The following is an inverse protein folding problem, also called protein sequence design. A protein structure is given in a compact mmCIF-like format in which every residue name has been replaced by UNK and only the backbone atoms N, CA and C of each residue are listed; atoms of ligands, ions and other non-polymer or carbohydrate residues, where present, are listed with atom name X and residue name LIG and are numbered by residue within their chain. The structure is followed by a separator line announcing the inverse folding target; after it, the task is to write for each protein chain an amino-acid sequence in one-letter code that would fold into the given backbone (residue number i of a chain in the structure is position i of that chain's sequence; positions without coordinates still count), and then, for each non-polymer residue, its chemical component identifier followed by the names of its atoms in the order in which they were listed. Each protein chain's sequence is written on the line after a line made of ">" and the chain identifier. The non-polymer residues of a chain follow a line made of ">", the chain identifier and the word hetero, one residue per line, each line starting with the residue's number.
data_IF_722248937113
#
_entry.id   IF_722248937113
#
_cell.length_a   1.000
_cell.length_b   1.000
_cell.length_c   1.000
_cell.angle_alpha   90.00
_cell.angle_beta   90.00
_cell.angle_gamma   90.00
#
_symmetry.space_group_name_H-M   'P 1'
#
loop_
_entity.id
_entity.type
_entity.pdbx_description
1 polymer ?
#
# COMPACT_ATOMS: atom_id res chain seq x y z
N UNK A 1 -4.61 9.24 -78.66
CA UNK A 1 -3.45 9.65 -79.36
C UNK A 1 -2.04 9.90 -78.43
N UNK A 2 -1.08 9.32 -78.90
CA UNK A 2 0.29 9.36 -77.29
C UNK A 2 0.81 10.61 -77.25
N UNK A 3 2.16 10.74 -76.56
CA UNK A 3 2.84 10.48 -75.59
C UNK A 3 2.77 11.36 -74.29
N UNK A 4 3.68 11.02 -73.33
CA UNK A 4 5.22 11.09 -73.29
C UNK A 4 5.05 10.56 -71.20
N UNK A 5 6.27 9.77 -71.16
CA UNK A 5 6.68 9.16 -70.25
C UNK A 5 7.69 10.06 -68.82
N UNK A 6 7.43 9.71 -68.16
CA UNK A 6 8.61 9.90 -66.54
C UNK A 6 8.18 10.71 -65.58
N UNK A 7 8.06 9.84 -64.34
CA UNK A 7 8.68 9.53 -63.48
C UNK A 7 9.07 10.51 -62.23
N UNK A 8 9.52 10.27 -60.75
CA UNK A 8 8.66 9.36 -59.64
C UNK A 8 8.86 10.05 -58.71
N UNK A 9 7.54 9.43 -57.58
CA UNK A 9 8.14 9.24 -56.28
C UNK A 9 8.42 10.72 -55.35
N UNK A 10 7.48 11.31 -54.67
CA UNK A 10 7.60 12.14 -53.21
C UNK A 10 6.28 12.61 -52.21
N UNK A 11 6.44 12.03 -51.28
CA UNK A 11 5.00 11.89 -50.70
C UNK A 11 4.90 13.39 -49.57
N UNK A 12 4.13 13.83 -49.06
CA UNK A 12 3.80 13.74 -47.83
C UNK A 12 3.89 15.48 -47.58
N UNK A 13 2.42 15.83 -47.30
CA UNK A 13 2.00 16.92 -46.57
C UNK A 13 2.15 18.11 -46.07
N UNK A 14 1.38 19.35 -46.53
CA UNK A 14 1.62 21.03 -45.76
C UNK A 14 1.20 20.93 -44.54
N UNK A 15 1.89 21.09 -43.43
CA UNK A 15 1.84 22.16 -42.75
C UNK A 15 0.97 23.70 -43.11
N UNK A 16 0.19 24.21 -42.25
CA UNK A 16 -0.63 25.52 -41.86
C UNK A 16 -1.44 26.60 -42.63
N UNK A 17 -1.84 27.06 -41.60
CA UNK A 17 -2.85 28.25 -41.58
C UNK A 17 -4.64 27.97 -41.72
N UNK A 18 -5.61 28.32 -40.71
CA UNK A 18 -5.35 30.11 -40.18
C UNK A 18 -6.27 29.89 -39.43
N UNK A 19 -5.77 31.01 -38.63
CA UNK A 19 -6.54 31.97 -37.46
C UNK A 19 -7.34 33.11 -38.56
N UNK A 20 -8.31 33.35 -38.01
CA UNK A 20 -9.37 34.74 -38.00
C UNK A 20 -10.54 34.53 -37.19
N UNK A 21 -10.60 35.36 -36.28
CA UNK A 21 -11.90 36.04 -35.83
C UNK A 21 -13.13 35.34 -35.43
N UNK A 22 -13.66 35.49 -34.51
CA UNK A 22 -14.87 36.30 -34.32
C UNK A 22 -14.74 36.42 -32.34
N UNK A 23 -14.67 38.12 -32.04
CA UNK A 23 -15.04 38.93 -31.14
C UNK A 23 -16.14 39.24 -31.58
N UNK A 24 -17.15 39.12 -30.53
CA UNK A 24 -17.51 40.20 -30.00
C UNK A 24 -19.32 39.63 -28.68
N UNK A 25 -19.13 39.96 -27.62
CA UNK A 25 -19.85 39.83 -26.85
C UNK A 25 -19.64 39.37 -25.71
N UNK A 26 -18.90 40.02 -24.72
CA UNK A 26 -19.06 39.61 -23.04
C UNK A 26 -20.33 39.72 -22.42
N UNK A 27 -21.11 39.01 -22.12
CA UNK A 27 -22.08 38.97 -20.64
C UNK A 27 -21.87 38.52 -19.70
N UNK A 28 -21.29 39.06 -18.73
CA UNK A 28 -20.84 38.03 -17.75
C UNK A 28 -21.89 37.30 -16.64
N UNK A 29 -22.86 36.53 -17.04
CA UNK A 29 -24.11 35.62 -16.58
C UNK A 29 -23.70 34.50 -16.49
N UNK A 30 -23.40 34.21 -15.20
CA UNK A 30 -23.57 32.83 -14.45
C UNK A 30 -23.73 31.38 -15.72
N UNK A 31 -22.48 30.72 -15.84
CA UNK A 31 -22.10 29.44 -16.23
C UNK A 31 -22.15 28.61 -14.92
N UNK A 32 -23.47 28.15 -13.98
CA UNK A 32 -22.97 27.40 -12.87
C UNK A 32 -23.25 26.18 -13.14
N UNK A 33 -21.95 25.49 -13.93
CA UNK A 33 -22.09 24.26 -14.60
C UNK A 33 -22.07 23.46 -12.94
N UNK A 34 -23.49 22.95 -12.53
CA UNK A 34 -23.92 22.03 -11.47
C UNK A 34 -22.97 20.75 -11.64
N UNK A 35 -21.73 20.52 -11.75
CA UNK A 35 -20.80 19.19 -11.42
C UNK A 35 -21.29 19.06 -9.82
N UNK A 36 -22.63 18.05 -9.97
CA UNK A 36 -23.03 17.34 -8.77
C UNK A 36 -21.94 16.40 -8.14
N UNK A 37 -20.66 16.70 -8.16
CA UNK A 37 -19.83 16.13 -7.07
C UNK A 37 -19.91 16.80 -5.54
N UNK A 38 -19.78 15.46 -4.71
CA UNK A 38 -19.94 15.26 -3.59
C UNK A 38 -18.81 16.71 -3.10
N UNK A 39 -19.23 17.94 -2.35
CA UNK A 39 -18.30 18.80 -1.73
C UNK A 39 -17.72 18.47 -0.23
N UNK A 40 -16.58 17.86 -0.74
CA UNK A 40 -16.13 17.28 0.70
C UNK A 40 -15.50 18.63 1.22
N UNK A 41 -15.85 18.74 2.69
CA UNK A 41 -15.80 19.65 3.68
C UNK A 41 -14.23 19.97 3.82
N UNK A 42 -13.44 21.53 3.62
CA UNK A 42 -12.37 21.13 3.95
C UNK A 42 -11.54 20.76 5.43
N UNK A 43 -10.62 19.80 5.33
CA UNK A 43 -10.29 19.50 6.40
C UNK A 43 -10.46 20.37 7.94
N UNK A 44 -9.56 22.03 7.88
CA UNK A 44 -9.85 22.37 8.82
C UNK A 44 -10.98 22.71 9.36
N UNK A 45 -11.92 22.89 8.47
CA UNK A 45 -13.50 23.37 8.80
C UNK A 45 -13.71 22.32 9.19
N UNK A 46 -14.19 21.11 8.51
CA UNK A 46 -14.42 20.00 9.52
C UNK A 46 -13.61 19.83 10.97
N UNK A 47 -12.48 20.16 11.34
CA UNK A 47 -12.05 20.05 12.32
C UNK A 47 -12.64 21.34 13.45
N UNK A 48 -12.90 22.62 12.95
CA UNK A 48 -13.78 23.33 13.46
C UNK A 48 -15.36 22.81 13.55
N UNK A 49 -15.70 22.69 12.99
CA UNK A 49 -16.92 21.95 13.09
C UNK A 49 -17.22 21.17 14.34
N UNK A 50 -16.38 20.30 14.18
CA UNK A 50 -16.32 18.94 15.06
C UNK A 50 -16.11 19.57 16.89
N UNK A 51 -14.84 20.56 16.96
CA UNK A 51 -14.66 21.26 17.94
C UNK A 51 -15.81 22.04 18.62
N UNK A 52 -16.67 22.94 17.67
CA UNK A 52 -17.80 23.17 18.22
C UNK A 52 -19.01 22.43 18.45
N UNK A 53 -19.20 21.39 18.18
CA UNK A 53 -19.66 20.11 18.26
C UNK A 53 -20.21 19.63 19.52
N UNK A 54 -18.13 19.80 19.82
CA UNK A 54 -17.99 19.23 21.66
C UNK A 54 -18.22 20.07 22.04
N UNK A 55 -17.68 20.75 22.38
CA UNK A 55 -18.14 22.22 23.49
C UNK A 55 -18.98 22.30 23.90
N UNK A 56 -20.36 21.99 22.45
CA UNK A 56 -22.03 21.55 22.91
C UNK A 56 -22.49 21.20 24.25
N UNK A 57 -21.68 19.92 23.97
CA UNK A 57 -22.12 18.49 24.53
C UNK A 57 -20.73 18.00 25.90
N UNK A 58 -19.65 19.46 25.91
CA UNK A 58 -18.97 19.10 26.88
C UNK A 58 -17.79 18.17 26.71
N UNK A 59 -17.73 17.69 25.41
CA UNK A 59 -16.95 16.67 25.08
C UNK A 59 -15.31 17.49 24.61
N UNK A 60 -13.85 16.86 24.79
CA UNK A 60 -12.83 17.52 24.56
C UNK A 60 -12.44 18.33 23.35
N UNK A 61 -11.74 18.99 23.18
CA UNK A 61 -11.62 20.27 21.99
C UNK A 61 -10.84 19.58 21.32
N UNK A 62 -9.70 18.78 21.55
CA UNK A 62 -8.72 17.69 21.11
C UNK A 62 -9.39 16.87 19.81
N UNK A 63 -8.72 16.42 18.99
CA UNK A 63 -9.52 15.01 18.51
C UNK A 63 -9.30 13.78 18.74
N UNK A 64 -8.01 13.40 19.28
CA UNK A 64 -7.48 12.13 19.88
C UNK A 64 -8.47 11.99 21.37
N UNK A 65 -8.55 12.84 22.66
CA UNK A 65 -8.90 12.70 23.30
C UNK A 65 -10.84 12.81 23.12
N UNK A 66 -11.26 13.41 22.00
CA UNK A 66 -12.54 13.10 21.35
C UNK A 66 -13.12 11.28 21.20
N UNK A 67 -12.42 11.22 20.53
CA UNK A 67 -12.42 10.01 19.59
C UNK A 67 -12.62 8.42 20.80
N UNK A 68 -11.20 8.86 22.35
CA UNK A 68 -11.65 7.99 23.18
C UNK A 68 -12.65 8.26 23.97
N UNK A 69 -13.33 9.42 24.08
CA UNK A 69 -14.48 9.44 24.66
C UNK A 69 -15.96 9.35 24.35
N UNK A 70 -15.71 8.99 22.86
CA UNK A 70 -16.74 8.56 22.23
C UNK A 70 -16.17 6.51 21.96
N UNK A 71 -15.21 5.96 22.47
CA UNK A 71 -15.00 4.81 22.53
C UNK A 71 -14.28 4.07 21.11
N UNK A 72 -13.64 4.73 20.66
CA UNK A 72 -13.10 4.77 19.71
C UNK A 72 -10.71 3.84 20.03
N UNK A 73 -10.56 2.99 20.14
CA UNK A 73 -9.40 2.65 20.11
C UNK A 73 -8.48 2.43 19.21
N UNK A 74 -6.97 3.01 19.18
CA UNK A 74 -6.29 3.23 18.05
C UNK A 74 -5.32 1.96 17.79
N UNK A 75 -4.32 2.30 17.13
CA UNK A 75 -3.39 1.29 16.92
C UNK A 75 -4.24 0.54 15.46
N UNK A 76 -5.09 0.33 15.08
CA UNK A 76 -5.61 -0.83 13.98
C UNK A 76 -5.05 -0.21 12.91
N UNK A 77 -4.76 -0.90 12.11
CA UNK A 77 -4.75 -1.01 10.36
C UNK A 77 -5.15 -1.73 9.83
N UNK A 78 -5.60 -1.07 8.22
CA UNK A 78 -6.31 -1.81 7.60
C UNK A 78 -5.71 -1.33 6.19
N UNK A 79 -5.59 -2.63 5.38
CA UNK A 79 -4.75 -2.93 3.86
C UNK A 79 -5.79 -2.78 3.12
N UNK A 80 -5.70 -1.35 1.99
CA UNK A 80 -6.74 -1.04 0.92
C UNK A 80 -5.89 -1.44 -0.37
N UNK A 81 -6.46 -1.54 -1.31
CA UNK A 81 -5.71 -1.72 -2.98
C UNK A 81 -5.84 -0.13 -3.57
N UNK A 82 -6.30 0.86 -2.84
CA UNK A 82 -6.88 2.36 -3.16
C UNK A 82 -6.84 3.04 -2.26
N UNK A 83 -7.05 4.36 -2.24
CA UNK A 83 -7.69 5.08 -1.11
C UNK A 83 -9.47 5.43 -1.09
N UNK A 84 -9.21 5.13 0.02
CA UNK A 84 -10.93 4.82 0.39
C UNK A 84 -11.43 5.78 1.17
N UNK A 85 -12.61 6.59 0.93
CA UNK A 85 -13.60 7.09 1.81
C UNK A 85 -14.49 6.87 2.72
N UNK A 86 -14.88 5.47 2.85
CA UNK A 86 -15.74 5.19 3.33
C UNK A 86 -15.36 3.65 3.39
N UNK A 87 -15.77 2.61 3.89
CA UNK A 87 -16.27 1.38 4.66
C UNK A 87 -17.49 0.87 3.77
N UNK A 88 -17.52 0.15 3.12
CA UNK A 88 -18.51 -0.37 2.07
C UNK A 88 -19.24 -1.89 2.53
N UNK A 89 -20.12 -2.28 3.27
CA UNK A 89 -20.71 -3.31 3.56
C UNK A 89 -21.23 -4.30 1.94
N UNK A 90 -20.94 -3.74 0.42
CA UNK A 90 -20.97 -4.50 -0.52
C UNK A 90 -19.85 -5.01 -0.99
N UNK A 91 -18.68 -4.36 -0.49
CA UNK A 91 -17.11 -4.72 -1.20
C UNK A 91 -16.62 -5.64 0.18
N UNK A 92 -17.45 -6.51 1.01
CA UNK A 92 -17.20 -7.58 2.13
C UNK A 92 -16.41 -8.74 1.56
N UNK A 93 -14.84 -8.80 1.57
CA UNK A 93 -14.43 -10.71 1.17
C UNK A 93 -13.49 -10.06 -0.41
N UNK A 94 -13.94 -8.64 -1.08
CA UNK A 94 -13.60 -8.68 -2.16
C UNK A 94 -12.69 -9.44 -2.73
N UNK A 95 -11.36 -8.77 -1.91
CA UNK A 95 -10.13 -8.93 -2.24
C UNK A 95 -9.53 -10.35 -1.97
N UNK A 96 -10.05 -11.14 -0.76
CA UNK A 96 -9.58 -12.41 -0.18
C UNK A 96 -10.56 -13.55 -0.42
N UNK A 97 -11.52 -13.42 -0.74
CA UNK A 97 -13.05 -14.37 -0.98
C UNK A 97 -13.31 -15.12 0.28
N UNK A 98 -12.24 -14.73 1.59
CA UNK A 98 -12.46 -15.68 2.84
C UNK A 98 -14.42 -15.76 3.34
N UNK A 99 -14.82 -16.71 3.97
CA UNK A 99 -16.11 -16.51 4.19
C UNK A 99 -15.85 -15.56 5.45
N UNK A 100 -15.02 -15.54 6.52
CA UNK A 100 -15.05 -14.86 7.43
C UNK A 100 -14.91 -13.25 7.00
N UNK A 101 -14.56 -12.62 5.76
CA UNK A 101 -14.28 -11.48 5.80
C UNK A 101 -16.12 -10.80 4.53
N UNK A 102 -16.26 -11.64 4.16
CA UNK A 102 -17.58 -11.72 3.51
C UNK A 102 -18.87 -11.40 4.77
N UNK A 103 -18.51 -11.13 6.34
CA UNK A 103 -18.84 -10.90 7.16
C UNK A 103 -18.61 -9.87 8.24
N UNK A 104 -17.42 -9.64 8.07
CA UNK A 104 -17.19 -7.93 8.56
C UNK A 104 -16.04 -7.51 8.41
N UNK A 105 -15.52 -6.00 8.57
CA UNK A 105 -13.92 -5.46 8.07
C UNK A 105 -13.01 -5.84 9.49
N UNK A 106 -12.15 -6.51 8.52
CA UNK A 106 -10.85 -6.50 9.29
C UNK A 106 -9.49 -5.52 9.59
N UNK A 107 -9.03 -5.60 11.10
CA UNK A 107 -8.08 -5.43 10.94
C UNK A 107 -7.16 -5.69 11.95
N UNK A 108 -5.37 -5.11 11.32
CA UNK A 108 -4.41 -5.59 12.11
C UNK A 108 -3.80 -4.44 13.46
N UNK A 109 -3.55 -5.23 14.28
CA UNK A 109 -2.75 -4.13 14.97
C UNK A 109 -1.53 -4.63 15.81
N UNK A 110 -0.27 -4.11 16.27
CA UNK A 110 0.19 -5.00 17.43
C UNK A 110 0.12 -5.33 18.18
N UNK A 111 0.70 -6.82 19.19
CA UNK A 111 0.24 -7.63 19.95
C UNK A 111 -0.12 -6.49 21.42
N UNK A 112 -0.85 -6.03 22.09
CA UNK A 112 -0.67 -5.57 23.25
C UNK A 112 -0.30 -6.06 24.24
N UNK A 113 -0.82 -7.67 23.89
CA UNK A 113 -0.42 -8.19 25.47
C UNK A 113 0.00 -9.51 24.81
N UNK A 114 1.09 -9.45 24.13
CA UNK A 114 2.20 -10.64 23.29
C UNK A 114 2.17 -11.24 24.66
N UNK A 115 2.73 -12.79 24.82
CA UNK A 115 2.92 -14.05 25.70
C UNK A 115 4.57 -13.84 26.10
N UNK A 116 5.24 -13.30 27.25
CA UNK A 116 6.27 -12.94 27.68
C UNK A 116 7.55 -13.62 27.19
N UNK A 117 7.35 -15.09 26.95
CA UNK A 117 8.27 -15.79 26.24
C UNK A 117 8.68 -15.58 24.92
N UNK A 118 7.77 -14.83 24.08
CA UNK A 118 8.25 -14.42 22.90
C UNK A 118 8.54 -12.88 23.12
N UNK A 119 8.71 -12.33 24.09
CA UNK A 119 9.22 -11.30 23.71
C UNK A 119 10.72 -11.17 24.23
N UNK A 120 11.33 -12.41 24.06
CA UNK A 120 12.39 -12.50 24.48
C UNK A 120 13.54 -13.67 23.52
N UNK A 121 14.47 -13.39 22.96
CA UNK A 121 15.33 -13.96 22.20
C UNK A 121 15.56 -15.60 22.04
N UNK A 122 15.94 -15.44 23.34
CA UNK A 122 16.59 -16.76 24.16
C UNK A 122 16.41 -16.55 25.49
N UNK A 123 16.26 -17.78 26.33
CA UNK A 123 16.33 -18.02 28.04
C UNK A 123 17.33 -17.66 28.05
N UNK A 124 17.41 -17.08 29.52
CA UNK A 124 18.52 -16.30 30.43
C UNK A 124 20.02 -17.56 30.89
N UNK A 125 19.70 -18.43 30.78
CA UNK A 125 20.27 -19.56 30.80
C UNK A 125 21.20 -20.02 29.48
N UNK A 126 20.39 -19.98 28.38
CA UNK A 126 21.54 -20.25 26.96
C UNK A 126 22.54 -19.62 26.61
N UNK A 127 22.99 -20.76 26.01
CA UNK A 127 24.49 -20.63 25.49
C UNK A 127 24.93 -19.01 24.86
N UNK A 128 23.87 -18.85 24.19
CA UNK A 128 23.70 -17.61 23.51
C UNK A 128 23.80 -16.20 24.60
N UNK A 129 23.25 -16.43 25.51
CA UNK A 129 23.48 -15.34 26.64
C UNK A 129 24.28 -15.10 27.64
N UNK A 130 24.98 -16.99 27.67
CA UNK A 130 25.91 -17.04 28.40
C UNK A 130 27.38 -16.52 27.64
N UNK A 131 27.19 -16.44 26.07
CA UNK A 131 28.49 -16.16 25.48
C UNK A 131 28.63 -14.48 25.58
N UNK A 132 27.58 -13.79 25.59
CA UNK A 132 27.88 -12.43 25.71
C UNK A 132 28.18 -11.89 27.04
N UNK A 133 27.90 -12.80 28.24
CA UNK A 133 28.27 -12.70 29.62
C UNK A 133 29.93 -12.36 29.59
N UNK A 134 30.24 -13.80 29.04
CA UNK A 134 31.64 -13.94 29.40
C UNK A 134 31.81 -12.82 28.15
N UNK A 135 32.12 -12.12 27.36
CA UNK A 135 32.44 -11.55 26.19
C UNK A 135 32.20 -10.06 26.98
N UNK A 136 31.79 -9.97 28.32
CA UNK A 136 32.02 -8.91 29.51
C UNK A 136 30.72 -7.85 29.36
N UNK A 137 29.62 -8.66 28.13
CA UNK A 137 28.70 -7.28 27.68
C UNK A 137 28.09 -7.15 29.51
N UNK A 138 27.62 -5.84 29.31
CA UNK A 138 26.63 -5.50 30.95
C UNK A 138 24.98 -6.15 30.66
N UNK A 139 24.56 -6.91 32.00
CA UNK A 139 23.06 -7.23 31.95
C UNK A 139 22.37 -6.67 31.20
N UNK A 140 22.33 -5.29 31.38
CA UNK A 140 21.41 -4.39 31.05
C UNK A 140 21.49 -4.22 28.94
N UNK A 141 22.78 -4.54 28.72
CA UNK A 141 22.86 -4.34 27.17
C UNK A 141 22.45 -5.84 26.91
N UNK A 142 22.79 -7.02 27.72
CA UNK A 142 21.84 -8.07 27.19
C UNK A 142 20.97 -8.27 26.93
N UNK A 143 19.65 -7.85 28.51
CA UNK A 143 18.61 -7.44 28.04
C UNK A 143 17.76 -6.50 27.23
N UNK A 144 18.43 -5.77 26.91
CA UNK A 144 18.26 -4.82 25.50
C UNK A 144 18.28 -5.84 24.08
N UNK A 145 19.59 -6.22 23.99
CA UNK A 145 20.10 -7.54 23.09
C UNK A 145 18.92 -8.72 23.15
N UNK A 146 18.58 -9.12 23.67
CA UNK A 146 17.65 -10.27 24.11
C UNK A 146 16.09 -9.90 23.98
N UNK A 147 15.84 -8.62 23.83
CA UNK A 147 14.29 -8.00 23.98
C UNK A 147 13.95 -8.12 22.44
N UNK A 148 12.66 -8.67 22.17
CA UNK A 148 11.79 -8.97 21.03
C UNK A 148 10.70 -7.58 20.74
N UNK A 149 11.09 -6.78 19.59
CA UNK A 149 9.96 -6.53 19.55
C UNK A 149 8.70 -6.19 18.78
N UNK A 150 7.52 -6.13 18.96
CA UNK A 150 6.72 -6.33 17.97
C UNK A 150 5.64 -5.28 17.35
N UNK A 151 6.73 -3.98 17.60
CA UNK A 151 6.29 -3.05 17.08
C UNK A 151 6.56 -2.92 15.20
N UNK A 152 5.22 -2.44 14.53
CA UNK A 152 5.31 -2.81 13.08
C UNK A 152 4.81 -3.83 12.40
N UNK A 153 4.38 -4.93 13.60
CA UNK A 153 3.60 -6.16 13.14
C UNK A 153 2.69 -6.19 12.39
N UNK A 154 1.19 -5.00 13.39
CA UNK A 154 0.29 -4.82 12.63
C UNK A 154 0.24 -3.92 10.87
N UNK A 155 0.86 -2.89 11.19
CA UNK A 155 1.39 -2.18 9.70
C UNK A 155 1.66 -3.49 8.52
N UNK A 156 2.71 -4.08 8.77
CA UNK A 156 3.10 -4.64 7.64
C UNK A 156 2.15 -6.27 7.77
N UNK A 157 1.50 -6.72 8.53
CA UNK A 157 0.39 -7.45 8.01
C UNK A 157 -0.59 -7.03 7.26
N UNK A 158 -1.17 -5.27 7.85
CA UNK A 158 -1.80 -4.68 6.45
C UNK A 158 -1.37 -4.80 5.80
N UNK A 159 -0.09 -4.09 5.52
CA UNK A 159 0.45 -4.45 4.02
C UNK A 159 0.16 -5.41 3.15
N UNK A 160 0.36 -6.44 2.97
CA UNK A 160 0.29 -8.23 3.09
C UNK A 160 -1.17 -7.80 2.68
N UNK A 161 -2.47 -7.68 2.86
CA UNK A 161 -3.45 -7.38 2.23
C UNK A 161 -3.73 -6.30 1.44
N UNK A 162 -3.19 -5.13 1.33
CA UNK A 162 -3.00 -4.16 0.32
C UNK A 162 -2.74 -5.22 -1.21
N UNK A 163 -1.83 -6.10 -1.10
CA UNK A 163 -0.80 -6.85 -1.93
C UNK A 163 -2.29 -7.74 -2.90
N UNK A 164 -3.18 -8.25 -2.27
CA UNK A 164 -4.24 -9.42 -2.35
C UNK A 164 -5.18 -9.21 -3.56
N UNK A 165 -5.50 -7.65 -3.74
CA UNK A 165 -6.25 -7.36 -4.08
C UNK A 165 -6.63 -6.79 -5.71
N UNK A 166 -5.86 -6.94 -6.06
CA UNK A 166 -5.43 -6.73 -7.41
C UNK A 166 -6.09 -4.85 -7.65
N UNK A 167 -5.97 -4.22 -8.74
CA UNK A 167 -6.50 -2.86 -9.60
C UNK A 167 -7.77 -2.49 -8.69
N UNK A 168 -8.13 -1.43 -8.09
CA UNK A 168 -9.21 -0.97 -7.56
C UNK A 168 -10.09 -0.49 -8.94
N UNK A 169 -9.18 0.12 -9.71
CA UNK A 169 -9.81 0.73 -10.90
C UNK A 169 -10.70 -0.48 -11.97
N UNK A 170 -9.59 -1.37 -12.19
CA UNK A 170 -10.07 -2.51 -12.93
C UNK A 170 -11.70 -3.42 -11.96
N UNK A 171 -11.72 -3.82 -10.91
CA UNK A 171 -12.56 -3.97 -9.86
C UNK A 171 -13.77 -2.99 -10.17
N UNK A 172 -13.60 -2.07 -10.12
CA UNK A 172 -14.67 -0.68 -10.25
C UNK A 172 -15.54 -0.59 -11.02
N UNK A 173 -14.58 -1.19 -12.45
CA UNK A 173 -15.04 -0.99 -13.69
C UNK A 173 -16.24 -2.38 -14.19
N UNK A 174 -15.32 -3.42 -13.75
CA UNK A 174 -16.14 -4.73 -13.69
C UNK A 174 -17.48 -4.47 -12.77
N UNK A 175 -17.31 -3.88 -11.86
CA UNK A 175 -18.49 -3.97 -11.10
C UNK A 175 -20.00 -3.26 -11.48
N UNK A 176 -19.33 -1.94 -11.84
CA UNK A 176 -20.01 -0.94 -12.68
C UNK A 176 -20.59 -1.89 -13.75
N UNK A 177 -19.68 -2.09 -14.74
CA UNK A 177 -20.39 -3.21 -15.83
C UNK A 177 -21.50 -4.32 -15.83
N UNK A 178 -21.32 -5.16 -14.25
CA UNK A 178 -22.33 -6.10 -13.92
C UNK A 178 -23.15 -5.41 -13.36
N UNK A 179 -23.54 -4.02 -12.77
CA UNK A 179 -24.76 -3.45 -12.12
C UNK A 179 -25.60 -2.91 -13.40
N UNK A 180 -24.83 -2.11 -14.17
CA UNK A 180 -25.43 -2.18 -15.99
C UNK A 180 -25.73 -3.42 -16.76
N UNK A 181 -25.25 -4.37 -16.23
CA UNK A 181 -25.93 -5.56 -17.20
C UNK A 181 -27.18 -5.89 -16.23
N UNK A 182 -27.33 -5.99 -14.79
CA UNK A 182 -28.18 -6.17 -14.16
C UNK A 182 -29.47 -5.58 -14.69
N UNK A 183 -29.17 -4.51 -14.71
CA UNK A 183 -30.09 -2.96 -15.30
C UNK A 183 -31.08 -2.85 -17.03
N UNK A 184 -30.18 -4.04 -17.41
CA UNK A 184 -30.48 -3.78 -18.80
C UNK A 184 -29.96 -3.02 -19.66
N UNK A 185 -28.54 -1.98 -18.96
CA UNK A 185 -28.12 -0.65 -19.86
C UNK A 185 -26.89 -1.00 -20.71
N UNK A 186 -26.97 -2.50 -21.99
CA UNK A 186 -25.99 -2.74 -22.79
C UNK A 186 -24.60 -1.61 -22.72
N UNK A 187 -25.48 -0.38 -22.97
CA UNK A 187 -24.44 1.08 -23.41
C UNK A 187 -23.22 0.51 -22.37
N UNK A 188 -23.61 0.75 -21.18
CA UNK A 188 -23.03 1.34 -20.10
C UNK A 188 -22.05 0.01 -19.79
N UNK A 189 -22.82 -1.49 -19.76
CA UNK A 189 -21.84 -2.43 -19.72
C UNK A 189 -21.06 -2.40 -20.71
N UNK A 190 -21.03 -2.04 -21.64
CA UNK A 190 -20.20 -2.63 -22.79
C UNK A 190 -18.55 -1.61 -22.75
N UNK A 191 -19.30 -0.39 -22.37
CA UNK A 191 -18.43 0.82 -21.95
C UNK A 191 -17.40 0.74 -20.31
N UNK A 192 -17.94 0.40 -19.38
CA UNK A 192 -17.07 -0.08 -18.02
C UNK A 192 -16.73 -1.33 -18.21
N UNK A 193 -17.11 -2.55 -19.66
CA UNK A 193 -16.31 -3.63 -19.52
C UNK A 193 -14.81 -3.43 -20.27
N UNK A 194 -14.72 -2.39 -21.18
CA UNK A 194 -14.13 -1.70 -22.25
C UNK A 194 -12.99 -0.99 -21.52
N UNK A 195 -13.24 -0.38 -20.79
CA UNK A 195 -12.29 0.57 -19.27
C UNK A 195 -11.47 -0.86 -18.57
N UNK A 196 -12.43 -1.62 -18.43
CA UNK A 196 -11.62 -2.79 -17.29
C UNK A 196 -10.54 -4.07 -18.16
N UNK A 197 -11.27 -3.70 -19.70
CA UNK A 197 -10.26 -4.84 -20.29
C UNK A 197 -8.63 -3.23 -20.54
N UNK A 198 -8.86 -2.67 -21.25
CA UNK A 198 -7.94 -1.63 -21.08
C UNK A 198 -7.12 -1.17 -20.00
N UNK A 199 -7.64 -1.02 -18.70
CA UNK A 199 -7.03 -1.28 -17.46
C UNK A 199 -5.72 -2.69 -17.16
N UNK A 200 -6.40 -3.91 -17.30
CA UNK A 200 -6.02 -5.32 -17.32
C UNK A 200 -4.37 -5.20 -18.51
N UNK A 201 -5.14 -4.43 -20.39
CA UNK A 201 -3.88 -4.83 -21.26
C UNK A 201 -2.82 -3.55 -20.90
N UNK A 202 -3.39 -2.83 -20.24
CA UNK A 202 -2.26 -1.31 -20.11
C UNK A 202 -1.44 -1.84 -18.91
N UNK A 203 -1.81 -2.97 -17.40
CA UNK A 203 -0.93 -3.54 -16.35
C UNK A 203 0.11 -4.24 -17.34
N UNK A 204 -0.59 -5.52 -18.33
CA UNK A 204 0.05 -6.16 -18.78
C UNK A 204 1.05 -6.08 -19.89
N UNK A 205 1.05 -5.21 -20.65
CA UNK A 205 2.24 -4.29 -21.35
C UNK A 205 2.98 -3.43 -20.75
N UNK A 206 2.48 -2.79 -19.32
CA UNK A 206 3.57 -2.52 -18.73
C UNK A 206 4.79 -3.21 -17.95
N UNK A 207 4.00 -4.40 -17.35
CA UNK A 207 5.45 -5.86 -16.71
C UNK A 207 5.79 -6.23 -17.88
N UNK A 208 5.20 -6.18 -19.17
CA UNK A 208 6.22 -7.27 -20.59
C UNK A 208 7.06 -6.34 -20.40
N UNK A 209 6.85 -4.54 -20.53
CA UNK A 209 8.39 -3.88 -21.14
C UNK A 209 9.03 -4.28 -19.55
N UNK A 210 8.86 -4.10 -18.25
CA UNK A 210 9.45 -3.93 -17.37
C UNK A 210 10.70 -5.46 -17.09
N UNK A 211 9.71 -6.60 -17.93
CA UNK A 211 10.54 -7.88 -18.33
C UNK A 211 11.76 -7.59 -19.14
N UNK A 212 11.59 -6.74 -19.94
CA UNK A 212 12.18 -6.28 -21.39
C UNK A 212 12.96 -5.07 -20.63
N UNK A 213 13.11 -4.39 -20.06
CA UNK A 213 14.04 -2.85 -19.30
C UNK A 213 14.91 -4.21 -18.51
N UNK A 214 14.49 -5.10 -17.47
CA UNK A 214 15.17 -5.33 -16.40
C UNK A 214 15.98 -6.73 -17.29
N UNK A 215 16.17 -7.61 -18.36
CA UNK A 215 16.89 -8.36 -19.08
C UNK A 215 17.58 -7.28 -19.19
N UNK A 216 17.64 -6.20 -19.93
CA UNK A 216 18.51 -5.06 -20.91
C UNK A 216 19.39 -4.86 -19.60
N UNK A 217 19.02 -4.01 -18.80
CA UNK A 217 20.02 -3.57 -17.66
C UNK A 217 21.05 -4.63 -17.03
N UNK A 218 20.21 -6.10 -16.93
CA UNK A 218 20.94 -7.42 -16.57
C UNK A 218 21.93 -7.28 -17.80
N UNK A 219 22.18 -7.37 -18.62
CA UNK A 219 22.72 -7.93 -19.97
C UNK A 219 23.98 -6.50 -19.81
N UNK A 220 23.44 -5.65 -19.57
CA UNK A 220 23.92 -3.93 -19.76
C UNK A 220 25.26 -4.12 -19.11
N UNK A 221 24.57 -4.44 -17.52
CA UNK A 221 25.68 -4.37 -16.01
C UNK A 221 27.01 -5.29 -16.50
N UNK A 222 26.10 -7.21 -16.91
CA UNK A 222 27.20 -8.02 -16.82
C UNK A 222 28.25 -7.88 -17.64
N UNK A 223 27.90 -6.92 -18.69
CA UNK A 223 29.04 -7.08 -20.30
C UNK A 223 29.45 -5.60 -19.52
N UNK A 224 29.39 -4.96 -19.08
CA UNK A 224 30.13 -3.71 -18.64
C UNK A 224 30.75 -4.18 -17.34
N UNK A 225 30.81 -4.64 -16.27
CA UNK A 225 31.12 -5.38 -15.10
C UNK A 225 32.57 -6.24 -15.62
N UNK A 226 32.28 -7.34 -16.72
CA UNK A 226 32.94 -7.97 -17.17
C UNK A 226 34.42 -7.20 -17.94
N UNK A 227 33.49 -5.92 -19.00
CA UNK A 227 34.71 -5.15 -19.57
C UNK A 227 35.09 -4.69 -18.52
N UNK A 228 34.82 -3.93 -17.19
CA UNK A 228 35.82 -3.24 -16.60
C UNK A 228 37.13 -4.51 -15.91
N UNK A 229 36.57 -5.96 -15.44
CA UNK A 229 37.66 -6.51 -14.50
C UNK A 229 38.36 -7.56 -15.43
N UNK A 230 37.94 -7.38 -17.31
CA UNK A 230 38.89 -8.46 -18.07
C UNK A 230 39.53 -7.81 -18.80
N UNK A 231 39.41 -6.02 -19.03
CA UNK A 231 40.51 -5.75 -19.98
C UNK A 231 41.57 -5.48 -19.87
N UNK A 232 42.07 -6.13 -19.38
CA UNK A 232 44.06 -6.22 -18.55
C UNK A 232 44.45 -7.13 -19.28
N UNK A 233 45.49 -7.04 -20.36
CA UNK A 233 46.54 -8.35 -20.44
C UNK A 233 47.00 -8.90 -19.12
N UNK A 234 46.76 -10.12 -18.75
CA UNK A 234 47.58 -10.94 -17.68
C UNK A 234 48.33 -12.12 -18.07
N UNK A 235 49.16 -12.18 -17.57
CA UNK A 235 49.86 -13.98 -17.28
C UNK A 235 48.44 -14.66 -17.25
N UNK A 236 48.44 -16.00 -17.75
CA UNK A 236 47.69 -17.02 -17.57
C UNK A 236 47.63 -17.59 -16.02
N UNK A 237 48.23 -17.47 -15.14
CA UNK A 237 48.17 -17.76 -13.79
C UNK A 237 47.74 -16.76 -13.19
N UNK A 238 47.39 -15.68 -13.64
CA UNK A 238 47.04 -14.29 -12.93
C UNK A 238 45.54 -14.33 -13.04
N UNK A 239 45.43 -14.62 -14.45
CA UNK A 239 43.88 -14.38 -15.32
C UNK A 239 42.89 -15.45 -14.71
N UNK A 240 43.76 -16.83 -14.40
CA UNK A 240 42.69 -18.14 -13.99
C UNK A 240 42.56 -17.49 -12.04
N UNK A 241 43.68 -16.46 -11.39
CA UNK A 241 43.30 -16.15 -9.75
C UNK A 241 42.11 -15.25 -9.90
N UNK A 242 42.35 -14.29 -10.98
CA UNK A 242 41.00 -13.23 -11.06
C UNK A 242 39.46 -13.35 -11.28
N UNK A 243 39.99 -15.01 -12.49
CA UNK A 243 38.47 -15.37 -12.77
C UNK A 243 37.96 -16.10 -11.58
N UNK A 244 38.31 -16.95 -10.57
CA UNK A 244 38.66 -17.59 -9.54
C UNK A 244 37.55 -16.74 -8.38
N UNK A 245 38.29 -15.48 -8.30
CA UNK A 245 38.04 -14.33 -7.60
C UNK A 245 36.70 -13.74 -7.78
N UNK A 246 36.40 -13.39 -9.03
CA UNK A 246 35.33 -12.64 -9.59
C UNK A 246 33.64 -14.03 -9.42
N UNK A 247 34.32 -15.45 -9.55
CA UNK A 247 33.10 -16.21 -9.72
C UNK A 247 33.19 -16.09 -8.18
N UNK A 248 33.95 -16.28 -7.03
CA UNK A 248 33.46 -16.09 -5.64
C UNK A 248 32.22 -14.97 -5.22
N UNK A 249 33.37 -13.67 -5.61
CA UNK A 249 32.25 -11.91 -5.45
C UNK A 249 30.81 -12.66 -6.43
N UNK A 250 30.99 -12.94 -7.59
CA UNK A 250 29.31 -12.75 -8.00
C UNK A 250 29.05 -14.35 -8.99
N UNK A 251 28.71 -15.76 -8.15
CA UNK A 251 28.13 -16.30 -8.39
C UNK A 251 26.91 -16.60 -9.03
N UNK A 252 26.42 -17.04 -10.13
CA UNK A 252 25.84 -17.77 -10.74
C UNK A 252 24.61 -16.70 -10.16
N UNK A 253 23.41 -15.85 -10.60
CA UNK A 253 22.06 -15.42 -9.70
C UNK A 253 22.28 -14.57 -9.07
N UNK A 254 23.78 -14.34 -8.22
CA UNK A 254 24.16 -13.06 -7.34
C UNK A 254 23.40 -11.68 -7.40
N UNK A 255 22.63 -10.87 -8.48
CA UNK A 255 21.92 -10.61 -8.61
C UNK A 255 20.80 -10.33 -8.67
N UNK A 256 20.21 -11.57 -8.39
CA UNK A 256 18.42 -11.70 -7.48
C UNK A 256 18.56 -11.53 -6.25
N UNK A 257 19.29 -11.96 -5.49
CA UNK A 257 19.90 -12.78 -4.16
C UNK A 257 20.00 -11.75 -3.49
N UNK A 258 21.06 -11.05 -3.91
CA UNK A 258 22.51 -10.30 -2.70
C UNK A 258 21.71 -9.01 -1.84
N UNK A 259 21.50 -9.13 -0.69
CA UNK A 259 21.19 -7.53 0.29
C UNK A 259 21.87 -6.33 -0.05
N UNK A 260 21.41 -5.25 -0.10
CA UNK A 260 22.09 -4.01 -0.24
C UNK A 260 23.13 -3.89 0.47
N UNK A 261 23.76 -4.74 1.23
CA UNK A 261 24.64 -4.46 1.79
C UNK A 261 25.93 -5.53 1.17
N UNK A 262 25.57 -6.35 0.47
CA UNK A 262 25.84 -7.48 -0.29
C UNK A 262 26.73 -6.86 -1.27
N UNK A 263 25.49 -5.81 -2.34
CA UNK A 263 25.70 -4.96 -2.92
C UNK A 263 26.76 -3.72 -2.67
N UNK A 264 26.36 -3.34 -1.86
CA UNK A 264 27.60 -2.59 -1.64
C UNK A 264 28.85 -2.84 -1.52
N UNK A 265 29.23 -3.95 -0.72
CA UNK A 265 30.61 -4.66 -0.94
C UNK A 265 30.99 -4.53 -2.03
N UNK A 266 30.18 -5.55 -3.16
CA UNK A 266 30.54 -5.87 -4.54
C UNK A 266 30.98 -4.68 -5.11
N UNK A 267 30.39 -3.27 -4.67
CA UNK A 267 30.51 -1.96 -5.60
C UNK A 267 32.25 -1.81 -5.21
N UNK A 268 32.25 -2.15 -3.99
CA UNK A 268 33.72 -1.94 -3.48
C UNK A 268 34.94 -2.60 -4.30
N UNK A 269 34.60 -3.74 -4.02
CA UNK A 269 35.75 -5.09 -4.78
C UNK A 269 35.37 -4.49 -6.22
N UNK A 270 34.20 -4.71 -7.23
CA UNK A 270 34.71 -3.80 -8.36
C UNK A 270 35.61 -2.70 -8.58
N UNK A 271 35.05 -1.59 -7.89
CA UNK A 271 36.42 -0.74 -7.98
C UNK A 271 37.43 -0.79 -7.24
N UNK A 272 38.00 -1.90 -6.69
CA UNK A 272 39.24 -2.43 -6.36
C UNK A 272 40.07 -3.22 -7.65
N UNK A 273 39.27 -4.01 -8.05
CA UNK A 273 39.87 -4.95 -9.08
C UNK A 273 39.85 -4.19 -10.25
N UNK A 274 38.79 -2.80 -10.80
CA UNK A 274 38.96 -2.45 -12.12
C UNK A 274 40.12 -1.16 -12.19
N UNK A 275 40.22 -0.46 -11.08
CA UNK A 275 40.41 0.77 -10.34
C UNK A 275 39.14 2.02 -10.82
N UNK A 276 39.13 3.08 -10.22
CA UNK A 276 37.79 4.11 -10.31
C UNK A 276 37.37 4.18 -11.60
N UNK A 277 38.53 4.37 -12.78
CA UNK A 277 38.55 5.28 -13.99
C UNK A 277 37.42 3.93 -14.62
N UNK A 278 37.78 2.99 -15.03
CA UNK A 278 37.01 1.97 -15.55
C UNK A 278 36.18 1.20 -14.68
N UNK A 279 35.81 1.14 -13.83
CA UNK A 279 34.58 1.09 -13.09
C UNK A 279 33.39 1.64 -12.94
N UNK A 280 33.81 3.01 -12.66
CA UNK A 280 32.70 4.08 -13.59
C UNK A 280 31.62 3.86 -13.96
N UNK A 281 32.02 3.14 -15.10
CA UNK A 281 30.52 3.05 -15.90
C UNK A 281 29.68 1.74 -15.66
N UNK A 282 30.71 0.43 -15.30
CA UNK A 282 30.10 -0.90 -14.86
C UNK A 282 29.22 -0.38 -13.39
N UNK A 283 29.65 0.35 -12.50
CA UNK A 283 28.92 0.52 -10.83
C UNK A 283 27.63 1.62 -11.77
N UNK A 284 27.63 2.59 -12.65
CA UNK A 284 26.61 3.32 -13.09
C UNK A 284 25.34 2.43 -13.67
N UNK A 285 26.08 1.40 -14.55
CA UNK A 285 25.15 0.29 -15.15
C UNK A 285 24.58 -0.86 -14.42
N UNK A 286 25.25 -1.22 -12.92
CA UNK A 286 24.64 -1.47 -11.73
C UNK A 286 23.92 -0.86 -10.80
N UNK A 287 24.08 0.27 -11.08
CA UNK A 287 22.93 1.24 -10.27
C UNK A 287 21.63 1.21 -11.30
N UNK A 288 21.83 1.44 -12.36
CA UNK A 288 20.86 1.38 -13.28
C UNK A 288 19.99 0.09 -12.83
N UNK A 289 20.86 -1.00 -13.12
CA UNK A 289 19.82 -2.29 -12.84
C UNK A 289 18.96 -2.90 -11.36
N UNK A 290 20.42 -2.21 -10.53
CA UNK A 290 19.41 -2.11 -8.93
C UNK A 290 18.30 -1.58 -9.23
N UNK A 291 17.98 -0.33 -9.69
CA UNK A 291 16.68 0.82 -10.29
C UNK A 291 15.51 -0.50 -10.81
N UNK A 292 15.92 -0.53 -11.84
CA UNK A 292 14.94 -1.33 -12.51
C UNK A 292 14.63 -3.23 -11.84
N UNK A 293 15.66 -3.55 -11.48
CA UNK A 293 15.26 -4.71 -10.20
C UNK A 293 14.36 -4.29 -8.91
N UNK A 294 14.55 -3.21 -8.65
CA UNK A 294 13.60 -2.61 -7.41
C UNK A 294 12.54 -2.65 -7.88
N UNK A 295 12.18 -1.71 -9.24
CA UNK A 295 11.09 -1.71 -9.70
C UNK A 295 9.99 -2.72 -10.36
N UNK A 296 10.98 -3.59 -11.14
CA UNK A 296 10.60 -4.17 -11.28
C UNK A 296 9.88 -5.75 -10.21
N UNK A 297 10.53 -5.73 -9.14
CA UNK A 297 10.16 -6.22 -7.62
C UNK A 297 9.00 -5.42 -7.12
N UNK A 298 8.91 -4.54 -6.71
CA UNK A 298 7.80 -3.84 -6.65
C UNK A 298 6.35 -4.05 -7.60
N UNK A 299 6.63 -3.70 -8.76
CA UNK A 299 5.41 -4.28 -9.72
C UNK A 299 4.81 -5.24 -9.28
N UNK A 300 5.95 -6.23 -9.50
CA UNK A 300 5.29 -7.79 -9.04
C UNK A 300 4.78 -8.25 -7.75
N UNK A 301 4.83 -7.14 -6.61
CA UNK A 301 4.94 -7.05 -5.39
C UNK A 301 3.36 -6.11 -5.03
N UNK A 302 3.92 -4.68 -5.74
CA UNK A 302 2.43 -3.30 -5.29
C UNK A 302 1.43 -3.49 -6.88
N UNK A 303 0.39 -4.05 -6.48
CA UNK A 303 -0.49 -3.47 -7.22
C UNK A 303 -0.62 -1.46 -7.06
N UNK A 304 -0.71 -1.38 -8.03
CA UNK A 304 -0.51 0.36 -7.92
C UNK A 304 -2.10 0.93 -6.88
N UNK A 305 -2.22 1.71 -6.00
CA UNK A 305 -3.27 2.21 -5.38
C UNK A 305 -2.80 1.82 -4.05
N UNK A 306 -2.20 0.20 -3.78
CA UNK A 306 -2.19 -0.41 -2.34
C UNK A 306 -2.17 0.87 -1.38
N UNK A 307 -2.68 1.06 -0.27
CA UNK A 307 -2.33 1.65 0.71
C UNK A 307 -2.34 0.95 2.36
N UNK A 308 -1.97 1.48 3.20
CA UNK A 308 -2.64 0.90 4.87
C UNK A 308 -2.63 1.96 5.46
N UNK A 309 -3.89 1.83 5.77
CA UNK A 309 -4.74 3.13 6.20
C UNK A 309 -5.00 2.70 7.85
N UNK A 310 -4.39 3.80 8.77
CA UNK A 310 -4.15 3.57 10.04
C UNK A 310 -5.68 4.65 10.55
N UNK A 311 -6.28 3.35 11.38
CA UNK A 311 -7.45 3.63 12.09
C UNK A 311 -7.34 4.05 13.37
N UNK A 312 -9.23 3.93 13.33
CA UNK A 312 -9.59 3.77 15.18
C UNK A 312 -11.22 3.21 15.32
N UNK A 313 -11.22 1.82 16.01
CA UNK A 313 -12.28 1.37 16.18
C UNK A 313 -13.13 1.53 17.23
N UNK A 314 -14.81 1.79 17.07
CA UNK A 314 -15.35 1.84 18.22
C UNK A 314 -16.38 0.29 18.28
N UNK A 315 -16.15 0.00 19.38
CA UNK A 315 -17.29 -1.32 19.88
C UNK A 315 -16.90 -1.19 21.34
N UNK A 316 -18.10 -1.52 21.94
CA UNK A 316 -18.71 -1.80 23.37
C UNK A 316 -18.52 -3.18 24.24
N UNK A 317 -19.18 -4.29 22.95
CA UNK A 317 -19.33 -5.42 23.52
C UNK A 317 -18.30 -6.53 22.39
N UNK A 318 -17.52 -6.56 22.48
CA UNK A 318 -16.77 -7.26 21.57
C UNK A 318 -16.32 -8.64 22.27
N UNK A 319 -16.89 -9.68 21.28
CA UNK A 319 -16.49 -11.13 21.88
C UNK A 319 -15.00 -11.18 21.59
N UNK A 320 -13.82 -11.31 22.73
CA UNK A 320 -12.66 -11.36 22.69
C UNK A 320 -12.16 -12.83 22.84
N UNK A 321 -11.48 -13.11 22.06
CA UNK A 321 -10.67 -14.83 21.78
C UNK A 321 -9.04 -14.92 21.96
N UNK A 322 -8.35 -15.33 22.52
CA UNK A 322 -6.87 -15.27 22.58
C UNK A 322 -6.18 -16.40 22.53
N UNK A 323 -5.40 -16.39 21.47
CA UNK A 323 -4.50 -17.62 20.84
C UNK A 323 -3.27 -17.57 21.55
N UNK A 324 -2.92 -16.83 22.68
CA UNK A 324 -1.62 -17.08 23.42
C UNK A 324 -0.42 -17.49 22.42
N UNK A 325 -0.03 -16.51 21.40
CA UNK A 325 0.02 -17.09 20.50
C UNK A 325 0.73 -18.69 19.54
N UNK A 326 -0.27 -19.54 19.65
CA UNK A 326 -0.81 -20.69 19.27
C UNK A 326 -0.62 -20.65 17.69
N UNK A 327 0.56 -21.18 17.15
CA UNK A 327 0.79 -21.79 15.68
C UNK A 327 -0.47 -22.64 15.14
N UNK A 328 -1.31 -23.38 16.26
CA UNK A 328 -2.16 -24.05 16.11
C UNK A 328 -3.76 -23.04 16.52
N UNK A 329 -4.69 -23.82 15.41
CA UNK A 329 -5.90 -22.90 15.58
C UNK A 329 -7.15 -24.60 16.12
N UNK A 330 -7.75 -24.42 16.70
CA UNK A 330 -8.64 -25.59 17.05
C UNK A 330 -10.24 -24.97 16.56
N UNK A 331 -10.01 -23.46 16.51
CA UNK A 331 -10.84 -22.59 15.94
C UNK A 331 -10.67 -21.67 14.78
N UNK A 332 -11.41 -21.89 14.04
CA UNK A 332 -11.34 -21.07 12.84
C UNK A 332 -11.76 -19.18 12.93
N UNK A 333 -11.25 -18.09 12.60
CA UNK A 333 -11.95 -16.91 12.62
C UNK A 333 -13.04 -17.17 11.87
N UNK A 334 -13.75 -17.60 10.76
CA UNK A 334 -15.18 -17.69 10.39
C UNK A 334 -16.00 -17.66 11.31
N UNK A 335 -15.46 -19.31 12.54
CA UNK A 335 -16.03 -19.79 13.28
C UNK A 335 -16.61 -18.56 14.74
N UNK A 336 -15.56 -17.91 14.82
CA UNK A 336 -15.31 -16.94 15.77
C UNK A 336 -15.94 -15.81 15.77
N UNK A 337 -15.93 -15.15 14.05
CA UNK A 337 -17.18 -14.44 13.52
C UNK A 337 -18.31 -14.88 14.05
N UNK A 338 -19.09 -15.83 13.41
CA UNK A 338 -20.54 -16.23 13.58
C UNK A 338 -20.52 -16.55 14.74
N UNK A 339 -20.06 -16.77 16.04
CA UNK A 339 -20.34 -16.46 17.42
C UNK A 339 -20.32 -15.85 18.09
N UNK A 340 -19.42 -14.84 17.35
CA UNK A 340 -19.72 -13.28 17.99
C UNK A 340 -21.01 -12.54 17.25
N UNK A 341 -20.82 -12.98 16.27
CA UNK A 341 -22.71 -12.15 15.26
C UNK A 341 -23.68 -13.09 16.17
N UNK A 342 -24.13 -14.45 16.34
CA UNK A 342 -24.87 -15.01 17.69
C UNK A 342 -25.03 -14.42 18.42
N UNK A 343 -24.13 -14.30 18.83
CA UNK A 343 -24.35 -13.93 20.87
C UNK A 343 -24.50 -12.24 20.83
N UNK A 344 -25.01 -11.48 19.66
CA UNK A 344 -24.64 -10.14 19.55
C UNK A 344 -24.12 -9.07 20.09
N UNK A 345 -22.24 -9.57 20.15
CA UNK A 345 -21.42 -8.70 20.14
C UNK A 345 -21.43 -7.59 18.99
N UNK A 346 -20.75 -6.45 19.26
CA UNK A 346 -20.46 -6.06 18.13
C UNK A 346 -19.32 -5.39 17.79
N UNK A 347 -18.15 -6.79 18.01
CA UNK A 347 -16.65 -6.83 17.45
C UNK A 347 -16.45 -8.11 18.08
N UNK A 348 -15.75 -8.39 17.34
CA UNK A 348 -14.64 -9.46 17.68
C UNK A 348 -12.96 -9.09 17.67
N UNK A 349 -12.23 -9.69 18.66
CA UNK A 349 -10.94 -8.92 19.26
C UNK A 349 -10.53 -10.05 19.06
N UNK A 350 -9.41 -10.66 18.29
CA UNK A 350 -8.38 -12.20 18.38
C UNK A 350 -6.96 -11.63 18.94
N UNK A 351 -6.65 -12.43 19.71
CA UNK A 351 -5.53 -11.49 20.58
C UNK A 351 -4.22 -12.50 20.27
N UNK A 352 -3.12 -12.33 20.21
CA UNK A 352 -2.02 -13.01 19.73
C UNK A 352 -1.78 -14.13 18.98
N UNK A 353 -2.12 -13.83 17.81
CA UNK A 353 -2.75 -14.28 16.92
C UNK A 353 -1.64 -14.50 15.74
N UNK A 354 -1.75 -15.00 14.31
CA UNK A 354 -1.17 -15.31 13.19
C UNK A 354 -1.76 -14.83 12.23
N UNK A 355 -1.64 -13.93 11.41
CA UNK A 355 -2.61 -13.55 9.84
C UNK A 355 -2.05 -13.24 8.93
N UNK A 356 -0.91 -14.00 8.07
CA UNK A 356 -0.60 -14.02 6.92
C UNK A 356 -1.18 -13.32 5.69
N UNK A 357 -1.47 -12.72 5.56
CA UNK A 357 -1.77 -11.96 4.74
C UNK A 357 -0.57 -12.28 3.53
N UNK A 358 -0.23 -11.44 2.31
CA UNK A 358 0.80 -11.70 1.30
C UNK A 358 2.60 -11.63 1.84
N UNK A 359 2.25 -11.65 3.39
CA UNK A 359 3.66 -10.99 4.08
C UNK A 359 3.51 -12.30 4.81
N UNK A 360 5.36 -12.33 5.57
CA UNK A 360 5.45 -13.05 6.59
C UNK A 360 4.68 -13.58 7.87
N UNK A 361 4.17 -14.37 7.88
CA UNK A 361 3.47 -14.79 9.67
C UNK A 361 4.10 -14.11 10.80
N UNK A 362 3.31 -12.66 11.60
CA UNK A 362 3.56 -12.40 12.50
C UNK A 362 2.87 -12.38 13.14
N UNK A 363 3.21 -11.70 14.81
CA UNK A 363 2.56 -12.06 15.99
C UNK A 363 1.76 -10.77 15.91
N UNK A 364 0.42 -10.61 15.63
CA UNK A 364 -0.48 -9.49 15.73
C UNK A 364 -1.97 -9.79 16.65
N UNK A 365 -2.76 -8.62 16.96
CA UNK A 365 -4.42 -8.61 16.84
C UNK A 365 -5.07 -8.55 15.93
N UNK A 366 -5.74 -8.94 15.71
CA UNK A 366 -6.89 -8.99 14.47
C UNK A 366 -7.91 -8.77 15.27
N UNK A 367 -8.67 -7.46 14.52
CA UNK A 367 -9.97 -7.13 15.50
C UNK A 367 -11.26 -6.86 13.80
N UNK A 368 -11.90 -7.27 14.50
CA UNK A 368 -13.34 -7.46 13.61
C UNK A 368 -14.63 -6.86 13.93
N UNK A 369 -14.97 -5.39 12.97
CA UNK A 369 -16.24 -5.04 13.43
C UNK A 369 -17.09 -5.25 12.19
N UNK A 370 -18.58 -5.18 12.48
CA UNK A 370 -19.21 -5.52 11.67
C UNK A 370 -20.06 -4.16 10.74
N UNK A 371 -19.92 -2.99 11.25
CA UNK A 371 -20.22 -1.88 10.74
C UNK A 371 -19.31 -0.37 10.45
N UNK A 372 -19.70 -0.17 8.89
CA UNK A 372 -18.92 1.01 8.82
C UNK A 372 -18.70 2.45 9.94
N UNK A 373 -19.97 2.52 10.45
CA UNK A 373 -19.75 3.85 11.54
C UNK A 373 -19.16 3.35 13.03
N UNK A 374 -18.67 2.03 12.65
CA UNK A 374 -17.31 1.96 13.83
C UNK A 374 -16.06 1.84 13.92
N UNK A 375 -15.85 2.61 12.40
CA UNK A 375 -14.38 2.89 11.82
C UNK A 375 -13.97 4.23 11.37
N UNK A 376 -13.48 4.67 11.78
CA UNK A 376 -12.55 6.10 11.32
C UNK A 376 -11.15 6.46 11.42
N UNK A 377 -10.77 7.09 10.34
CA UNK A 377 -9.81 7.54 10.28
C UNK A 377 -8.62 7.63 11.36
N UNK A 378 -7.69 7.09 11.71
CA UNK A 378 -6.88 8.20 13.16
C UNK A 378 -6.74 9.86 12.92
N UNK A 379 -6.94 10.54 11.71
CA UNK A 379 -7.37 11.34 11.49
C UNK A 379 -8.32 12.44 11.37
N UNK A 380 -9.52 11.06 11.48
CA UNK A 380 -10.65 11.86 11.47
C UNK A 380 -10.95 13.33 12.67
N UNK A 381 -11.96 13.87 12.21
CA UNK A 381 -12.05 15.28 13.30
C UNK A 381 -13.17 14.72 14.44
N UNK A 382 -13.15 13.01 14.40
CA UNK A 382 -14.21 13.08 15.50
C UNK A 382 -15.33 14.01 15.38
N UNK A 383 -16.06 14.11 14.96
CA UNK A 383 -17.34 15.18 15.17
C UNK A 383 -18.29 14.47 15.79
N UNK A 384 -18.71 14.79 16.98
CA UNK A 384 -20.25 14.18 17.67
C UNK A 384 -21.44 13.10 16.61
N UNK A 385 -21.68 14.45 16.29
CA UNK A 385 -22.66 14.81 15.16
C UNK A 385 -22.67 13.59 14.14
N UNK A 386 -21.50 13.36 13.77
CA UNK A 386 -20.93 12.49 12.73
C UNK A 386 -21.26 10.95 12.96
N UNK A 387 -20.80 10.64 14.38
CA UNK A 387 -20.42 9.16 14.86
C UNK A 387 -21.38 7.52 14.30
N UNK A 388 -22.57 8.43 13.41
CA UNK A 388 -23.41 7.37 12.84
C UNK A 388 -23.17 7.08 11.38
N UNK A 389 -22.21 8.19 10.94
CA UNK A 389 -21.76 7.74 9.46
C UNK A 389 -20.76 7.19 9.02
N UNK A 390 -20.56 6.14 7.55
CA UNK A 390 -19.74 5.26 7.04
C UNK A 390 -18.53 6.19 6.61
N UNK A 391 -18.21 7.56 6.51
CA UNK A 391 -17.49 8.14 5.97
C UNK A 391 -16.18 8.14 7.27
N UNK A 392 -14.71 7.99 6.49
CA UNK A 392 -14.04 7.47 7.49
C UNK A 392 -13.25 8.38 7.90
N UNK A 393 -13.67 10.08 7.28
CA UNK A 393 -13.11 11.26 8.05
C UNK A 393 -13.65 11.73 8.67
N UNK A 394 -15.55 11.92 8.04
CA UNK A 394 -16.51 12.40 8.54
C UNK A 394 -16.36 13.28 8.31
N UNK A 395 -16.26 13.81 6.67
CA UNK A 395 -15.53 14.92 5.93
C UNK A 395 -16.83 15.71 4.69
N UNK A 396 -17.17 14.59 4.30
CA UNK A 396 -18.21 14.22 2.96
C UNK A 396 -19.53 15.35 3.72
N UNK A 397 -19.93 16.13 2.98
CA UNK A 397 -21.14 17.50 3.78
C UNK A 397 -22.21 16.83 3.05
N UNK A 398 -22.78 16.32 3.45
CA UNK A 398 -24.84 15.91 3.63
C UNK A 398 -25.53 17.28 4.39
N UNK A 399 -25.18 18.30 3.11
CA UNK A 399 -26.25 19.06 3.05
C UNK A 399 -26.98 19.01 2.43
N UNK A 400 -28.02 18.22 3.27
CA UNK A 400 -29.33 17.71 2.92
C UNK A 400 -30.55 17.16 4.14
N UNK A 401 -30.98 18.27 5.44
CA UNK A 401 -31.53 18.47 5.64
C UNK A 401 -31.90 18.51 7.33
N UNK A 402 -32.23 19.94 7.37
CA UNK A 402 -32.99 19.67 9.05
C UNK A 402 -31.75 21.18 9.69
N UNK A 403 -30.44 21.50 9.83
CA UNK A 403 -30.14 22.96 10.02
C UNK A 403 -29.87 23.99 9.22
N UNK A 404 -30.70 24.55 9.30
CA UNK A 404 -31.15 26.30 9.04
C UNK A 404 -29.76 26.88 9.98
N UNK A 405 -28.61 27.01 9.56
CA UNK A 405 -27.40 27.85 10.26
C UNK A 405 -27.14 28.98 9.22
N UNK A 406 -27.71 29.86 9.39
CA UNK A 406 -27.45 31.11 8.59
C UNK A 406 -26.38 32.24 9.14
N UNK A 407 -24.80 31.36 9.27
CA UNK A 407 -23.96 32.58 9.45
C UNK A 407 -22.86 32.42 9.60
N UNK A 408 -22.44 31.27 9.29
CA UNK A 408 -20.81 30.78 8.52
C UNK A 408 -20.19 31.23 7.26
N UNK A 409 -20.89 31.67 6.50
CA UNK A 409 -20.49 31.83 4.91
C UNK A 409 -19.83 33.52 5.12
N UNK A 410 -19.71 34.19 5.98
CA UNK A 410 -19.28 35.57 5.47
C UNK A 410 -18.20 35.51 5.96
N UNK A 411 -17.10 34.65 6.22
CA UNK A 411 -15.62 34.85 6.49
C UNK A 411 -14.26 34.52 5.63
N UNK A 412 -15.04 34.00 4.31
CA UNK A 412 -13.88 34.39 3.09
C UNK A 412 -14.77 34.62 2.15
N UNK A 413 -14.33 36.01 2.19
CA UNK A 413 -14.44 37.39 0.74
C UNK A 413 -14.03 38.58 1.61
#
# INVERSE_FOLDING_TARGET
>A
SASVISDLVGALSPFAYASAMSKVGQIPGASMAVKRGSTRIPPELNLQMAREQAEKIGQDPSPLARSRQQGYEHGWYHGTTGDIERFRKDLLGESTGAESAKKGFFFARDPQNPPAHMLIKAPSDSKSVELLRRLGIPEDQIAKLNTVSMAGHGAETASGYSLLGGSREYKEAMRKSNAALKKGNLTEYSRELEKAEDIALSDLRYRQSLVGRWNEARDEMLDSIQKAIYNKQLPQNEAEELDKKVKELMPYGWYTNYSPEQIKTLKKEINNLAGEKQAESALSKLDKFMSVRNEHQLVNKTLSGSNVMPVALRYKNPLIYDFQGSTYRDTTYSDLVDQAIRQGNDALILKNTYDPGSGRSQLIDVGVVFNPNQIRSKFAAFDPARMKESDILAGVGALGAGLTAPEVIQQIN
#
